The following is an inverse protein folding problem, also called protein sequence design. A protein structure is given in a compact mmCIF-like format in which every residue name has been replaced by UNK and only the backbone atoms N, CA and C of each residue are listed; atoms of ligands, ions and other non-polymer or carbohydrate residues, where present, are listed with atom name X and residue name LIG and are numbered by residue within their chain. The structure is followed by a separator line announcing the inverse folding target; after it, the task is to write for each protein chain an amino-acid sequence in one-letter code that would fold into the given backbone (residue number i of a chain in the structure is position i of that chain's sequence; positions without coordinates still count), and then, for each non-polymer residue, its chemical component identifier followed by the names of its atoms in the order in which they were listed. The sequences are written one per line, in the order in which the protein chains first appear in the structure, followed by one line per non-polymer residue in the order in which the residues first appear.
data_IF_154939047792
#
_entry.id   IF_154939047792
#
_cell.length_a   1.000
_cell.length_b   1.000
_cell.length_c   1.000
_cell.angle_alpha   90.00
_cell.angle_beta   90.00
_cell.angle_gamma   90.00
#
_symmetry.space_group_name_H-M   'P 1'
#
loop_
_entity.id
_entity.type
_entity.pdbx_description
1 polymer ?
#
# COMPACT_ATOMS: atom_id res chain seq x y z
N UNK A 1 -21.10 32.77 -19.04
CA UNK A 1 -20.40 32.73 -17.74
C UNK A 1 -20.62 31.94 -16.72
N UNK A 2 -20.08 31.24 -16.21
CA UNK A 2 -20.23 29.71 -14.90
C UNK A 2 -19.49 29.91 -13.70
N UNK A 3 -20.15 30.59 -13.40
CA UNK A 3 -19.84 30.95 -11.68
C UNK A 3 -19.42 29.79 -10.93
N UNK A 4 -17.93 30.08 -10.30
CA UNK A 4 -17.32 29.15 -9.49
C UNK A 4 -18.12 28.25 -8.36
N UNK A 5 -18.06 27.04 -8.05
CA UNK A 5 -17.63 26.72 -6.76
C UNK A 5 -16.68 26.11 -6.74
N UNK A 6 -15.87 27.16 -5.64
CA UNK A 6 -14.68 26.80 -4.48
C UNK A 6 -15.39 26.08 -3.16
N UNK A 7 -15.06 24.76 -3.37
CA UNK A 7 -15.34 24.06 -1.94
C UNK A 7 -13.65 23.65 -1.61
N UNK A 8 -13.06 24.04 -1.36
CA UNK A 8 -12.28 23.41 -0.12
C UNK A 8 -12.55 23.15 0.80
N UNK A 9 -12.51 21.55 0.23
CA UNK A 9 -13.02 20.34 1.14
C UNK A 9 -11.71 20.56 2.19
N UNK A 10 -12.12 20.92 3.67
CA UNK A 10 -10.88 20.75 4.83
C UNK A 10 -11.67 19.43 5.04
N UNK A 11 -10.90 18.45 4.62
CA UNK A 11 -10.99 17.30 5.07
C UNK A 11 -10.74 17.39 6.64
N UNK A 12 -11.94 17.91 7.43
CA UNK A 12 -12.50 16.99 8.37
C UNK A 12 -12.07 15.76 8.81
N UNK A 13 -10.84 15.82 9.49
CA UNK A 13 -10.60 14.20 10.18
C UNK A 13 -11.59 14.27 11.63
N UNK A 14 -12.78 13.61 11.06
CA UNK A 14 -13.77 13.24 11.90
C UNK A 14 -13.30 12.31 12.58
N UNK A 15 -12.69 12.20 13.61
CA UNK A 15 -12.19 11.46 14.83
C UNK A 15 -13.26 10.40 15.28
N UNK A 16 -13.77 9.83 14.44
CA UNK A 16 -14.25 8.32 14.71
C UNK A 16 -12.88 7.53 15.11
N UNK A 17 -13.10 7.30 16.04
CA UNK A 17 -12.01 6.19 16.81
C UNK A 17 -11.96 5.02 15.61
N UNK A 18 -11.33 5.08 14.55
CA UNK A 18 -11.09 3.84 14.16
C UNK A 18 -9.79 3.36 14.33
N UNK A 19 -10.12 1.69 15.44
CA UNK A 19 -8.73 1.15 15.23
C UNK A 19 -7.94 0.91 14.16
N UNK A 20 -6.24 1.07 14.57
CA UNK A 20 -5.40 1.17 13.87
C UNK A 20 -5.57 -0.41 12.88
N UNK A 21 -5.59 -0.07 11.59
CA UNK A 21 -5.34 -1.59 10.43
C UNK A 21 -4.46 -2.42 10.89
N UNK A 22 -3.30 -1.76 11.16
CA UNK A 22 -2.26 -2.43 11.90
C UNK A 22 -1.07 -1.80 12.65
N UNK A 23 -0.30 -2.53 13.49
CA UNK A 23 0.55 -1.94 14.43
C UNK A 23 1.68 -2.48 14.57
N UNK A 24 3.01 -1.87 14.28
CA UNK A 24 4.61 -2.46 14.95
C UNK A 24 4.89 -1.83 15.76
N UNK A 25 5.24 -2.42 16.81
CA UNK A 25 5.49 -2.14 18.57
C UNK A 25 4.90 -0.77 18.79
N UNK A 26 5.07 0.67 18.10
CA UNK A 26 4.10 1.90 18.81
C UNK A 26 3.50 2.26 17.76
N UNK A 27 4.21 2.17 16.24
CA UNK A 27 3.82 2.74 15.31
C UNK A 27 2.28 2.01 14.67
N UNK A 28 0.81 3.06 15.01
CA UNK A 28 0.34 2.43 14.11
C UNK A 28 -0.01 2.96 12.41
N UNK A 29 -0.93 1.58 12.13
CA UNK A 29 -0.87 2.13 10.42
C UNK A 29 -2.63 2.18 10.21
N UNK A 30 -2.64 2.96 9.38
CA UNK A 30 -4.37 2.94 9.08
C UNK A 30 -3.90 3.53 7.30
N UNK A 31 -5.05 2.13 6.89
CA UNK A 31 -5.13 2.20 5.71
C UNK A 31 -6.40 2.90 5.46
N UNK A 32 -6.06 3.93 4.05
CA UNK A 32 -7.21 4.64 3.94
C UNK A 32 -7.66 4.28 2.65
N UNK A 33 -8.47 2.66 2.43
CA UNK A 33 -9.27 1.84 1.08
C UNK A 33 -7.66 2.07 0.14
N UNK A 34 -7.97 2.21 -1.15
CA UNK A 34 -6.85 1.93 -1.90
C UNK A 34 -6.39 3.64 -2.60
N UNK A 35 -6.75 4.58 -1.54
CA UNK A 35 -5.71 5.61 -1.71
C UNK A 35 -4.57 6.18 -0.94
N UNK A 36 -4.41 5.64 0.11
CA UNK A 36 -3.17 6.11 1.07
C UNK A 36 -3.27 4.61 2.43
N UNK A 37 -1.82 4.86 2.50
CA UNK A 37 -1.66 4.68 4.26
C UNK A 37 -0.77 5.73 4.81
N UNK A 38 -1.45 5.55 5.85
CA UNK A 38 -0.94 6.46 7.25
C UNK A 38 -0.14 5.68 8.32
N UNK A 39 1.12 6.03 8.37
CA UNK A 39 1.68 5.97 10.03
C UNK A 39 1.52 7.21 10.85
N UNK A 40 1.27 6.67 12.12
CA UNK A 40 1.32 7.59 13.29
C UNK A 40 2.67 6.70 14.15
N UNK A 41 3.54 8.08 14.23
CA UNK A 41 4.90 7.33 14.81
C UNK A 41 5.18 8.24 16.54
N UNK A 42 5.26 7.56 17.32
CA UNK A 42 6.04 8.52 18.00
C UNK A 42 7.27 8.02 18.66
N UNK A 43 7.86 9.67 18.16
CA UNK A 43 9.28 9.97 18.53
C UNK A 43 9.65 10.64 19.51
N UNK A 44 10.18 10.00 20.74
CA UNK A 44 10.27 10.88 21.79
C UNK A 44 9.02 11.43 22.45
N UNK A 45 7.72 10.43 22.52
CA UNK A 45 6.73 11.35 23.49
C UNK A 45 6.27 12.54 22.67
N UNK A 46 6.45 12.62 21.20
CA UNK A 46 5.67 13.47 20.58
C UNK A 46 5.02 12.69 19.28
N UNK A 47 3.68 12.82 19.05
CA UNK A 47 2.85 11.74 18.44
C UNK A 47 3.14 12.91 16.96
N UNK A 48 3.33 11.66 16.08
CA UNK A 48 3.40 12.32 14.28
C UNK A 48 2.90 11.53 13.87
N UNK A 49 1.76 11.72 12.89
CA UNK A 49 0.72 11.25 11.96
C UNK A 49 1.40 11.75 10.24
N UNK A 50 1.99 10.94 9.49
CA UNK A 50 2.46 11.18 8.13
C UNK A 50 0.97 10.18 6.96
N UNK A 51 1.06 10.39 6.20
CA UNK A 51 0.94 9.58 4.86
C UNK A 51 2.06 9.43 4.51
N UNK A 52 2.46 7.48 4.59
CA UNK A 52 3.83 6.72 4.11
C UNK A 52 3.70 6.72 3.00
N UNK A 53 2.69 6.17 2.43
CA UNK A 53 2.39 5.83 1.03
C UNK A 53 1.22 6.59 0.49
N UNK A 54 1.53 6.90 -1.42
CA UNK A 54 0.13 7.08 -1.82
C UNK A 54 -0.37 6.36 -3.10
N UNK A 55 -0.98 4.97 -2.83
CA UNK A 55 -1.12 4.45 -3.75
C UNK A 55 -1.75 4.81 -5.24
N UNK A 56 -0.58 4.69 -5.97
CA UNK A 56 -0.86 5.00 -8.04
C UNK A 56 -2.13 4.75 -8.27
N UNK A 57 -3.27 5.78 -8.59
CA UNK A 57 -4.29 5.81 -9.20
C UNK A 57 -4.74 5.09 -10.20
N UNK A 58 -5.70 4.43 -10.02
CA UNK A 58 -5.77 3.48 -11.55
C UNK A 58 -7.22 3.88 -11.79
N UNK A 59 -7.27 4.05 -13.62
CA UNK A 59 -8.48 4.82 -14.47
C UNK A 59 -9.11 3.16 -13.80
N UNK A 60 -10.76 3.38 -14.00
CA UNK A 60 -11.79 1.96 -14.66
C UNK A 60 -11.05 1.13 -13.26
N UNK A 61 -10.97 0.91 -12.28
CA UNK A 61 -11.09 0.07 -11.29
C UNK A 61 -11.75 0.75 -9.72
N UNK A 62 -12.29 -0.28 -9.29
CA UNK A 62 -12.79 -0.35 -8.03
C UNK A 62 -11.93 -1.02 -6.80
N UNK A 63 -12.13 0.15 -5.77
CA UNK A 63 -11.22 -0.57 -4.78
C UNK A 63 -11.78 -1.48 -4.06
N UNK A 64 -11.91 -3.00 -3.76
CA UNK A 64 -12.71 -3.50 -2.90
C UNK A 64 -11.58 -3.55 -1.75
N UNK A 65 -12.04 -3.05 -0.28
CA UNK A 65 -11.46 -2.99 0.93
C UNK A 65 -11.32 -3.72 1.82
N UNK A 66 -12.31 -4.92 1.88
CA UNK A 66 -12.73 -6.13 2.51
C UNK A 66 -11.27 -6.80 2.31
N UNK A 67 -10.72 -6.78 1.05
CA UNK A 67 -9.69 -7.94 0.88
C UNK A 67 -7.98 -7.19 0.75
N UNK A 68 -8.41 -5.65 1.43
CA UNK A 68 -6.59 -4.84 1.35
C UNK A 68 -6.64 -5.54 2.89
N UNK A 69 -4.70 -5.96 2.75
CA UNK A 69 -4.48 -6.27 4.22
C UNK A 69 -2.64 -5.82 4.28
N UNK A 70 -2.44 -5.78 5.28
CA UNK A 70 -1.49 -5.06 6.02
C UNK A 70 -0.42 -6.40 6.52
N UNK A 71 0.46 -6.57 6.11
CA UNK A 71 1.49 -7.85 6.62
C UNK A 71 3.06 -7.38 7.09
N UNK A 72 3.53 -7.71 8.44
CA UNK A 72 4.78 -7.54 8.40
C UNK A 72 5.41 -8.69 8.76
N UNK A 73 6.73 -8.99 7.88
CA UNK A 73 7.40 -10.21 7.94
C UNK A 73 8.62 -10.39 8.64
N UNK A 74 8.78 -9.41 9.78
CA UNK A 74 10.24 -8.83 10.48
C UNK A 74 11.15 -8.15 9.71
N UNK A 75 10.97 -7.73 8.12
CA UNK A 75 11.79 -7.17 7.79
C UNK A 75 11.02 -6.32 7.12
N UNK A 76 9.86 -6.47 5.94
CA UNK A 76 9.12 -5.38 5.01
C UNK A 76 7.87 -5.28 5.47
N UNK A 77 7.15 -4.16 5.95
CA UNK A 77 5.62 -4.52 5.93
C UNK A 77 5.56 -3.94 4.52
N UNK A 78 4.36 -4.68 4.19
CA UNK A 78 3.94 -5.44 3.02
C UNK A 78 2.15 -4.61 2.79
N UNK A 79 1.95 -4.13 2.47
CA UNK A 79 0.72 -3.77 1.96
C UNK A 79 -0.38 -4.72 0.34
N UNK A 80 -1.22 -4.80 0.28
CA UNK A 80 -1.86 -6.19 -0.72
C UNK A 80 -3.02 -4.89 -0.31
N UNK A 81 -3.26 -4.73 -1.81
CA UNK A 81 -4.80 -3.93 -2.28
C UNK A 81 -5.09 -4.60 -3.04
N UNK A 82 -6.70 -4.99 -3.16
CA UNK A 82 -7.45 -5.07 -3.99
C UNK A 82 -8.23 -4.23 -5.03
N UNK A 83 -8.04 -4.58 -6.03
CA UNK A 83 -8.75 -3.91 -7.05
C UNK A 83 -9.30 -4.50 -8.40
N UNK A 84 -10.60 -4.08 -8.33
CA UNK A 84 -11.43 -4.62 -9.36
C UNK A 84 -11.52 -4.19 -10.88
N UNK A 85 -10.54 -4.17 -11.85
CA UNK A 85 -11.05 -3.64 -13.06
C UNK A 85 -12.26 -4.00 -13.57
N UNK A 86 -13.16 -2.66 -14.14
CA UNK A 86 -14.14 -2.66 -14.91
C UNK A 86 -14.33 -3.85 -15.97
N UNK A 87 -15.63 -4.77 -15.91
CA UNK A 87 -15.34 -5.54 -16.42
C UNK A 87 -14.73 -6.73 -16.61
N UNK A 88 -13.78 -7.23 -15.23
CA UNK A 88 -12.89 -7.79 -14.91
C UNK A 88 -13.97 -8.62 -13.65
N UNK A 89 -14.24 -9.81 -13.73
CA UNK A 89 -14.87 -10.47 -12.60
C UNK A 89 -14.24 -10.70 -11.55
N UNK A 90 -12.82 -10.29 -11.26
CA UNK A 90 -11.93 -10.63 -10.33
C UNK A 90 -10.88 -9.48 -9.75
N UNK A 91 -10.11 -9.52 -8.65
CA UNK A 91 -9.41 -8.68 -7.86
C UNK A 91 -8.23 -8.83 -8.31
N UNK A 92 -7.73 -7.98 -9.16
CA UNK A 92 -5.87 -7.43 -9.10
C UNK A 92 -5.75 -7.19 -8.06
N UNK A 93 -4.96 -7.96 -7.19
CA UNK A 93 -4.10 -7.69 -6.43
C UNK A 93 -2.16 -6.81 -6.78
N UNK A 94 -2.39 -5.68 -6.06
CA UNK A 94 -1.50 -4.92 -5.77
C UNK A 94 -0.76 -5.15 -4.76
N UNK A 95 0.59 -5.34 -4.66
CA UNK A 95 1.33 -5.56 -3.67
C UNK A 95 2.61 -4.22 -3.66
N UNK A 96 2.48 -3.63 -2.45
CA UNK A 96 3.51 -2.62 -1.96
C UNK A 96 4.11 -2.93 -1.12
N UNK A 97 5.80 -2.62 -0.53
CA UNK A 97 5.96 -3.04 0.46
C UNK A 97 7.56 -1.76 0.25
N UNK A 98 7.92 -2.31 2.16
CA UNK A 98 8.84 -0.69 2.54
C UNK A 98 9.75 -1.62 3.90
N UNK A 99 11.13 -1.03 4.00
CA UNK A 99 11.51 -1.48 5.04
C UNK A 99 11.98 -0.30 6.13
N UNK A 100 11.67 1.06 5.39
CA UNK A 100 12.07 2.03 6.51
C UNK A 100 10.75 3.25 6.06
N UNK A 101 9.85 2.79 5.39
CA UNK A 101 8.69 3.77 5.55
C UNK A 101 8.84 4.76 4.65
N UNK A 102 10.03 4.47 3.79
CA UNK A 102 10.15 5.93 2.59
C UNK A 102 10.11 5.37 1.50
N UNK A 103 11.34 4.34 1.25
CA UNK A 103 11.57 3.64 0.02
C UNK A 103 10.65 2.57 -0.44
N UNK A 104 9.09 3.00 -1.03
CA UNK A 104 8.51 1.43 -1.41
C UNK A 104 8.78 0.99 -2.94
N UNK A 105 8.59 -0.14 -2.90
CA UNK A 105 8.43 -1.19 -3.84
C UNK A 105 7.26 -1.32 -4.25
N UNK A 106 7.25 -1.82 -5.35
CA UNK A 106 5.68 -2.38 -5.82
C UNK A 106 5.77 -3.48 -6.60
N UNK A 107 5.08 -4.73 -6.72
CA UNK A 107 5.00 -6.09 -7.36
C UNK A 107 5.24 -5.91 -8.71
N UNK A 108 6.20 -6.34 -9.38
CA UNK A 108 5.83 -6.50 -10.65
C UNK A 108 5.54 -7.90 -11.45
N UNK A 109 6.06 -9.44 -10.48
CA UNK A 109 5.37 -10.25 -11.58
C UNK A 109 6.38 -11.70 -10.56
N UNK A 110 6.40 -12.87 -10.93
CA UNK A 110 6.66 -13.80 -10.86
C UNK A 110 8.45 -13.75 -12.06
N UNK A 111 9.16 -14.63 -11.40
CA UNK A 111 10.49 -14.60 -11.95
C UNK A 111 10.32 -16.14 -11.44
N UNK A 112 11.20 -16.76 -12.17
CA UNK A 112 11.87 -18.26 -11.64
C UNK A 112 13.51 -18.03 -12.05
N UNK A 113 13.69 -18.67 -11.31
CA UNK A 113 15.63 -19.18 -11.14
C UNK A 113 15.34 -20.25 -10.84
N UNK A 114 16.49 -21.38 -11.13
CA UNK A 114 16.40 -22.45 -10.84
C UNK A 114 15.38 -23.82 -10.17
N UNK A 115 14.15 -23.56 -11.38
CA UNK A 115 12.77 -24.21 -10.94
C UNK A 115 12.38 -23.80 -9.65
N UNK A 116 12.98 -22.71 -8.79
CA UNK A 116 12.49 -21.78 -7.87
C UNK A 116 11.62 -20.81 -8.15
N UNK A 117 10.55 -20.29 -7.64
CA UNK A 117 9.55 -19.03 -7.74
C UNK A 117 9.73 -17.96 -7.14
N UNK A 118 10.44 -17.05 -7.22
CA UNK A 118 10.54 -15.43 -6.90
C UNK A 118 9.36 -14.89 -7.18
N UNK A 119 9.50 -13.85 -6.47
CA UNK A 119 8.83 -12.06 -6.23
C UNK A 119 9.40 -11.50 -6.89
N UNK A 120 9.37 -10.12 -8.07
CA UNK A 120 10.16 -9.71 -8.35
C UNK A 120 9.30 -8.09 -7.72
N UNK A 121 10.35 -7.29 -7.30
CA UNK A 121 10.36 -5.95 -7.12
C UNK A 121 10.67 -4.64 -7.42
N UNK A 122 9.92 -3.82 -7.73
CA UNK A 122 10.87 -2.57 -8.35
C UNK A 122 10.33 -1.58 -7.33
N UNK A 123 11.60 -0.12 -7.30
CA UNK A 123 11.04 0.77 -6.80
C UNK A 123 9.85 1.41 -7.06
N UNK A 124 8.78 2.15 -6.46
CA UNK A 124 7.40 2.85 -6.81
C UNK A 124 8.13 3.71 -7.71
N UNK A 125 6.97 3.72 -8.54
CA UNK A 125 7.33 4.93 -9.50
C UNK A 125 8.28 5.15 -10.49
N UNK A 126 9.21 3.96 -10.69
CA UNK A 126 10.16 3.29 -11.78
C UNK A 126 9.78 3.11 -13.21
N UNK A 127 9.96 3.28 -14.35
CA UNK A 127 10.38 3.51 -15.39
C UNK A 127 10.59 1.96 -15.90
N UNK A 128 11.75 1.20 -15.48
CA UNK A 128 12.14 0.18 -15.58
C UNK A 128 11.77 -0.88 -15.63
N UNK A 129 11.45 -2.07 -16.65
CA UNK A 129 10.91 -3.13 -16.71
C UNK A 129 11.98 -4.23 -15.53
N UNK A 130 12.45 -3.76 -15.51
CA UNK A 130 14.07 -4.90 -14.42
C UNK A 130 13.69 -4.71 -13.18
N UNK A 131 13.39 -5.65 -12.00
CA UNK A 131 13.24 -5.96 -10.66
C UNK A 131 14.49 -5.16 -10.06
N UNK A 132 14.27 -4.23 -9.14
CA UNK A 132 15.57 -4.01 -8.53
C UNK A 132 15.46 -4.69 -7.11
N UNK A 133 14.49 -6.19 -7.02
CA UNK A 133 14.70 -6.70 -5.46
C UNK A 133 13.64 -8.54 -6.36
N UNK A 134 14.02 -9.57 -5.82
CA UNK A 134 13.83 -10.74 -6.00
C UNK A 134 14.02 -11.15 -4.82
N UNK A 135 12.70 -11.85 -4.33
CA UNK A 135 12.77 -12.57 -3.10
C UNK A 135 12.02 -14.03 -3.15
N UNK A 136 12.58 -15.27 -2.70
CA UNK A 136 12.08 -16.68 -3.02
C UNK A 136 10.35 -16.72 -2.02
N UNK A 137 9.99 -17.42 -2.83
CA UNK A 137 8.21 -17.56 -2.61
C UNK A 137 8.77 -18.95 -1.51
N UNK A 138 8.31 -18.52 -0.13
CA UNK A 138 8.53 -19.69 0.64
C UNK A 138 6.83 -20.06 0.40
N UNK A 139 6.42 -21.61 0.25
CA UNK A 139 5.24 -22.65 0.42
C UNK A 139 4.76 -22.03 1.48
N UNK A 140 4.11 -21.54 1.96
CA UNK A 140 3.20 -21.79 3.50
C UNK A 140 2.72 -23.36 3.35
N UNK A 141 3.17 -24.49 4.03
CA UNK A 141 2.83 -25.74 4.62
C UNK A 141 1.16 -25.64 4.61
#
# INVERSE_FOLDING_TARGET
MITACGDKSQVSITSKSKQPDFTIDTTQFYLNSCHSLTGVFNHNGTIESKVILTFPYRPLSVCTDKQSQLNFDGTYLTVKICRTSFGAGGCGVEKFRTKDFENWQEYIGITWHDNEQYEAWRRLGSNSTKADEITKVVPVL
#
